data_IF_637146295943
#
_entry.id   IF_637146295943
#
_cell.length_a   1.000
_cell.length_b   1.000
_cell.length_c   1.000
_cell.angle_alpha   90.00
_cell.angle_beta   90.00
_cell.angle_gamma   90.00
#
_symmetry.space_group_name_H-M   'P 1'
#
loop_
_entity.id
_entity.type
_entity.pdbx_description
1 polymer ?
#
# COMPACT_ATOMS: atom_id res chain seq x y z
N UNK A 1 34.77 17.95 -6.31
CA UNK A 1 33.74 18.62 -7.44
C UNK A 1 32.20 18.31 -7.84
N UNK A 2 32.41 17.13 -8.69
CA UNK A 2 31.38 16.38 -9.49
C UNK A 2 30.63 15.64 -8.43
N UNK A 3 31.17 15.14 -7.42
CA UNK A 3 30.64 14.64 -5.99
C UNK A 3 29.69 15.49 -4.78
N UNK A 4 30.17 16.49 -4.89
CA UNK A 4 29.70 17.54 -3.77
C UNK A 4 28.40 18.42 -4.90
N UNK A 5 28.49 18.39 -6.04
CA UNK A 5 27.43 18.98 -6.63
C UNK A 5 26.06 17.34 -7.24
N UNK A 6 26.40 16.96 -6.62
CA UNK A 6 25.56 15.75 -7.03
C UNK A 6 24.97 15.25 -5.92
N UNK A 7 25.50 15.38 -4.39
CA UNK A 7 25.38 15.94 -3.37
C UNK A 7 24.38 16.67 -2.99
N UNK A 8 24.43 18.05 -3.40
CA UNK A 8 24.09 19.33 -3.24
C UNK A 8 22.96 19.16 -4.03
N UNK A 9 22.69 18.62 -5.28
CA UNK A 9 21.55 18.56 -6.17
C UNK A 9 20.55 17.21 -5.51
N UNK A 10 21.08 16.43 -4.54
CA UNK A 10 20.12 15.44 -4.00
C UNK A 10 19.58 15.75 -2.66
N UNK A 11 20.19 16.86 -2.24
CA UNK A 11 19.47 17.50 -1.28
C UNK A 11 18.23 18.42 -1.33
N UNK A 12 18.28 19.09 -2.74
CA UNK A 12 17.19 19.75 -2.82
C UNK A 12 16.12 18.74 -3.79
N UNK A 13 16.74 17.50 -3.90
CA UNK A 13 15.66 16.48 -4.80
C UNK A 13 14.31 16.46 -4.15
N UNK A 14 12.76 16.85 -4.62
CA UNK A 14 11.45 16.52 -3.87
C UNK A 14 10.91 14.96 -3.42
N UNK A 15 12.08 14.47 -2.94
CA UNK A 15 11.79 13.05 -2.80
C UNK A 15 10.06 12.93 -2.15
N UNK A 16 9.66 13.71 -1.15
CA UNK A 16 8.12 13.47 -1.01
C UNK A 16 6.99 13.75 -1.77
N UNK A 17 7.67 14.92 -2.98
CA UNK A 17 6.39 14.56 -4.34
C UNK A 17 6.46 13.47 -4.90
N UNK A 18 7.89 12.89 -5.19
CA UNK A 18 7.66 11.77 -5.86
C UNK A 18 7.82 10.79 -5.29
N UNK A 19 7.62 10.38 -3.60
CA UNK A 19 6.89 9.34 -3.23
C UNK A 19 5.44 9.19 -3.47
N UNK A 20 4.90 10.78 -3.15
CA UNK A 20 3.62 10.72 -3.50
C UNK A 20 2.93 10.26 -4.63
N UNK A 21 3.90 11.02 -5.47
CA UNK A 21 3.27 10.31 -6.89
C UNK A 21 3.33 8.97 -7.56
N UNK A 22 4.66 8.04 -6.75
CA UNK A 22 4.30 6.85 -6.83
C UNK A 22 3.66 5.65 -6.13
N UNK A 23 3.14 6.61 -5.28
CA UNK A 23 1.92 5.66 -4.70
C UNK A 23 0.62 6.02 -4.82
N UNK A 24 0.41 6.85 -5.45
CA UNK A 24 -0.27 7.45 -6.55
C UNK A 24 -0.80 6.36 -7.52
N UNK A 25 0.54 6.78 -8.41
CA UNK A 25 0.42 5.79 -9.48
C UNK A 25 0.01 4.22 -9.13
N UNK A 26 0.55 3.65 -8.31
CA UNK A 26 0.73 1.95 -8.08
C UNK A 26 -0.51 2.06 -7.27
N UNK A 27 -1.85 2.74 -6.62
CA UNK A 27 -3.22 3.29 -6.44
C UNK A 27 -3.87 2.72 -7.66
N UNK A 28 -3.50 3.94 -8.63
CA UNK A 28 -4.33 3.43 -10.02
C UNK A 28 -3.99 1.95 -10.89
N UNK A 29 -3.18 1.96 -10.21
CA UNK A 29 -2.89 0.25 -10.93
C UNK A 29 -3.96 -0.61 -10.50
N UNK A 30 -3.49 -0.66 -9.18
CA UNK A 30 -3.92 -1.54 -8.47
C UNK A 30 -5.72 -1.84 -8.67
N UNK A 31 -5.92 -0.38 -8.28
CA UNK A 31 -7.45 -0.05 -8.93
C UNK A 31 -8.22 -0.69 -10.21
N UNK A 32 -7.01 -0.08 -11.43
CA UNK A 32 -7.51 -0.48 -12.55
C UNK A 32 -7.90 -2.26 -12.59
N UNK A 33 -6.75 -2.13 -12.05
CA UNK A 33 -6.78 -4.01 -11.84
C UNK A 33 -7.73 -5.14 -11.23
N UNK A 34 -8.13 -4.52 -10.57
CA UNK A 34 -9.75 -5.09 -9.21
C UNK A 34 -10.76 -4.69 -10.30
N UNK A 35 -11.12 -3.28 -10.65
CA UNK A 35 -12.21 -3.46 -11.18
C UNK A 35 -12.80 -4.11 -12.67
N UNK A 36 -10.99 -3.91 -13.27
CA UNK A 36 -11.26 -5.04 -14.80
C UNK A 36 -11.73 -6.22 -13.88
N UNK A 37 -11.64 -7.16 -12.95
CA UNK A 37 -11.66 -8.13 -12.49
C UNK A 37 -13.32 -8.64 -11.93
N UNK A 38 -13.51 -7.13 -11.00
CA UNK A 38 -15.30 -6.88 -10.92
C UNK A 38 -16.09 -6.79 -12.54
N UNK A 39 -15.63 -5.88 -13.01
CA UNK A 39 -15.77 -6.21 -14.70
C UNK A 39 -16.23 -7.36 -15.00
N UNK A 40 -15.10 -8.26 -15.48
CA UNK A 40 -15.38 -9.24 -15.89
C UNK A 40 -16.15 -10.81 -15.24
N UNK A 41 -16.30 -10.22 -13.57
CA UNK A 41 -17.30 -11.26 -12.80
C UNK A 41 -18.50 -10.88 -13.14
N UNK A 42 -18.88 -9.44 -13.55
CA UNK A 42 -20.12 -9.04 -13.74
C UNK A 42 -20.86 -9.43 -14.75
N UNK A 43 -19.88 -9.44 -15.74
CA UNK A 43 -20.20 -9.78 -17.39
C UNK A 43 -20.55 -11.29 -17.69
N UNK A 44 -19.94 -12.21 -17.21
CA UNK A 44 -19.84 -13.81 -17.29
C UNK A 44 -20.62 -14.22 -16.38
N UNK A 45 -22.02 -14.25 -16.71
CA UNK A 45 -22.96 -14.84 -16.13
C UNK A 45 -22.99 -16.26 -16.05
N UNK A 46 -22.46 -17.15 -17.22
CA UNK A 46 -22.09 -18.34 -17.80
C UNK A 46 -21.40 -19.34 -16.54
N UNK A 47 -21.16 -20.50 -16.06
CA UNK A 47 -20.55 -21.34 -16.17
C UNK A 47 -20.04 -21.96 -17.15
N UNK A 48 -18.51 -21.60 -16.95
CA UNK A 48 -17.68 -22.57 -17.66
C UNK A 48 -18.03 -24.01 -18.29
N UNK A 49 -17.79 -24.16 -19.22
CA UNK A 49 -18.06 -26.14 -19.50
C UNK A 49 -17.12 -26.75 -18.96
N UNK A 50 -15.62 -26.32 -18.62
CA UNK A 50 -15.44 -26.99 -17.68
C UNK A 50 -15.45 -27.28 -15.84
N UNK A 51 -16.04 -26.05 -15.62
CA UNK A 51 -17.20 -26.55 -14.08
C UNK A 51 -18.22 -27.20 -14.36
N UNK A 52 -18.74 -27.28 -15.01
CA UNK A 52 -19.93 -28.04 -15.16
C UNK A 52 -19.69 -29.84 -15.31
N UNK A 53 -18.37 -29.94 -15.93
CA UNK A 53 -18.06 -31.60 -15.70
C UNK A 53 -17.65 -31.93 -14.48
N UNK A 54 -16.93 -30.96 -13.62
CA UNK A 54 -17.27 -31.39 -12.00
C UNK A 54 -18.36 -31.04 -10.83
N UNK A 55 -19.58 -31.08 -11.48
CA UNK A 55 -20.23 -31.81 -10.89
C UNK A 55 -21.14 -30.01 -9.73
N UNK A 56 -20.25 -28.82 -10.32
CA UNK A 56 -20.46 -27.69 -9.48
C UNK A 56 -21.72 -27.39 -9.47
N UNK A 57 -22.91 -27.13 -8.14
CA UNK A 57 -23.77 -26.87 -8.15
C UNK A 57 -24.34 -25.61 -8.72
N UNK A 58 -24.91 -25.23 -9.73
CA UNK A 58 -25.24 -23.63 -10.74
C UNK A 58 -25.54 -22.68 -9.57
N UNK A 59 -26.47 -23.10 -8.50
CA UNK A 59 -26.58 -22.20 -7.06
C UNK A 59 -25.45 -22.01 -6.61
N UNK A 60 -24.99 -22.87 -5.87
CA UNK A 60 -23.20 -22.41 -5.19
C UNK A 60 -22.38 -21.99 -6.27
N UNK A 61 -22.28 -22.03 -7.48
CA UNK A 61 -21.74 -20.85 -8.19
C UNK A 61 -21.68 -19.62 -8.54
N UNK A 62 -23.84 -19.43 -8.49
CA UNK A 62 -23.60 -18.08 -8.47
C UNK A 62 -23.53 -17.42 -7.02
N UNK A 63 -24.08 -17.97 -5.54
CA UNK A 63 -23.52 -17.23 -4.56
C UNK A 63 -21.95 -17.04 -3.93
N UNK A 64 -21.08 -18.20 -4.69
CA UNK A 64 -19.86 -17.84 -4.71
C UNK A 64 -19.30 -16.28 -5.68
N UNK A 65 -19.97 -16.46 -6.46
CA UNK A 65 -19.73 -15.19 -7.64
C UNK A 65 -20.25 -13.65 -7.09
N UNK A 66 -21.30 -13.67 -6.06
CA UNK A 66 -22.04 -12.74 -5.52
C UNK A 66 -20.97 -11.93 -4.39
N UNK A 67 -20.52 -13.02 -3.63
CA UNK A 67 -19.82 -13.02 -2.70
C UNK A 67 -18.17 -12.51 -3.22
N UNK A 68 -17.59 -12.68 -4.20
CA UNK A 68 -16.86 -12.10 -4.77
C UNK A 68 -16.53 -10.75 -5.26
N UNK A 69 -17.72 -10.34 -5.83
CA UNK A 69 -17.95 -9.35 -6.37
C UNK A 69 -18.03 -8.22 -5.25
N UNK A 70 -18.59 -8.19 -4.07
CA UNK A 70 -18.96 -8.01 -3.32
C UNK A 70 -17.73 -7.72 -2.59
N UNK A 71 -16.94 -8.45 -2.34
CA UNK A 71 -15.54 -8.82 -2.05
C UNK A 71 -14.59 -7.90 -2.74
N UNK A 72 -14.64 -7.73 -4.01
CA UNK A 72 -13.67 -7.14 -4.79
C UNK A 72 -13.82 -5.39 -4.59
N UNK A 73 -15.42 -5.12 -4.30
CA UNK A 73 -16.43 -3.66 -4.23
C UNK A 73 -15.43 -3.23 -2.67
N UNK A 74 -15.48 -3.78 -1.60
CA UNK A 74 -15.12 -3.60 -0.43
C UNK A 74 -13.03 -3.68 -0.64
N UNK A 75 -12.52 -4.34 -1.28
CA UNK A 75 -11.31 -3.95 -1.43
C UNK A 75 -11.20 -2.82 -2.02
N UNK A 76 -11.54 -2.23 -2.83
CA UNK A 76 -11.46 -0.88 -3.59
C UNK A 76 -11.88 0.19 -2.85
N UNK A 77 -12.56 0.16 -1.57
CA UNK A 77 -13.19 0.89 -0.72
C UNK A 77 -12.29 1.33 0.36
N UNK A 78 -11.84 -0.04 0.66
CA UNK A 78 -10.49 -0.36 1.69
C UNK A 78 -9.59 0.18 1.43
N UNK A 79 -8.76 -0.39 -0.07
CA UNK A 79 -7.91 0.44 -0.63
C UNK A 79 -8.02 1.60 -0.70
N UNK A 80 -8.97 2.60 -1.09
CA UNK A 80 -9.38 4.25 -1.28
C UNK A 80 -9.01 4.74 -0.12
N UNK A 81 -9.12 4.19 1.52
CA UNK A 81 -9.38 4.88 2.32
C UNK A 81 -7.34 4.76 3.03
N UNK A 82 -7.25 3.44 2.97
CA UNK A 82 -5.70 3.36 3.13
C UNK A 82 -4.83 4.00 2.40
N UNK A 83 -4.91 4.84 1.01
CA UNK A 83 -4.50 5.79 0.39
C UNK A 83 -4.81 7.06 0.87
N UNK A 84 -6.01 7.46 1.15
CA UNK A 84 -6.32 8.32 1.48
C UNK A 84 -4.80 8.55 3.12
N UNK A 85 -5.35 7.78 4.07
CA UNK A 85 -4.29 7.76 5.24
C UNK A 85 -2.95 7.50 5.05
N UNK A 86 -2.26 7.64 3.98
CA UNK A 86 -1.18 7.06 3.78
C UNK A 86 -0.22 8.60 3.31
N UNK A 87 -1.66 9.30 2.34
CA UNK A 87 -1.13 10.39 1.59
C UNK A 87 -1.17 11.55 2.96
N UNK A 88 -2.09 11.55 3.71
CA UNK A 88 -2.28 11.98 5.11
C UNK A 88 -1.00 12.12 6.20
N UNK A 89 -0.13 10.90 6.49
CA UNK A 89 0.26 10.59 7.09
C UNK A 89 2.24 11.45 6.23
N UNK A 90 2.27 10.93 5.14
CA UNK A 90 3.25 11.44 4.18
C UNK A 90 3.67 13.60 4.60
N UNK A 91 2.33 13.43 4.15
CA UNK A 91 1.74 15.75 4.14
C UNK A 91 2.23 15.90 5.22
N UNK A 92 1.23 15.12 6.48
CA UNK A 92 2.08 16.16 8.42
C UNK A 92 3.42 15.80 8.66
N UNK A 93 4.45 14.50 7.58
CA UNK A 93 5.76 14.38 7.92
C UNK A 93 5.57 13.17 9.38
N UNK A 94 4.32 12.28 9.23
CA UNK A 94 4.21 11.73 10.64
C UNK A 94 5.59 10.96 10.25
N UNK A 95 6.12 10.06 9.11
CA UNK A 95 7.40 8.99 9.47
C UNK A 95 8.43 9.86 9.86
N UNK A 96 9.24 11.46 9.60
CA UNK A 96 10.08 11.51 10.16
C UNK A 96 9.92 12.04 11.66
N UNK A 97 8.60 12.36 12.21
CA UNK A 97 8.38 12.36 13.17
C UNK A 97 8.59 11.38 14.37
N UNK A 98 8.03 10.20 13.55
CA UNK A 98 8.12 8.66 14.44
C UNK A 98 9.64 8.40 14.28
N UNK A 99 10.55 8.65 13.71
CA UNK A 99 11.88 8.40 13.80
C UNK A 99 12.77 9.19 14.77
N UNK A 100 12.21 10.33 14.80
CA UNK A 100 12.44 11.43 15.86
C UNK A 100 12.71 10.63 17.47
N UNK A 101 11.00 10.52 17.43
CA UNK A 101 11.07 9.60 18.65
C UNK A 101 11.37 8.15 18.91
N UNK A 102 11.82 7.77 18.05
CA UNK A 102 12.36 6.45 17.69
C UNK A 102 14.03 6.71 18.20
N UNK A 103 14.63 7.34 17.85
CA UNK A 103 16.15 8.09 18.19
C UNK A 103 16.25 8.62 19.47
N UNK A 104 15.33 9.01 20.17
CA UNK A 104 14.75 9.49 21.42
C UNK A 104 14.70 8.66 22.52
N UNK A 105 14.13 7.33 22.32
CA UNK A 105 14.22 5.82 23.12
C UNK A 105 15.54 5.71 23.31
N UNK A 106 16.99 5.39 22.14
CA UNK A 106 18.09 4.93 22.72
C UNK A 106 18.84 5.55 23.56
N UNK A 107 18.47 6.48 24.46
CA UNK A 107 19.65 6.83 25.64
C UNK A 107 18.69 6.40 26.99
N UNK A 108 17.59 5.61 26.69
CA UNK A 108 16.38 4.69 27.94
C UNK A 108 17.26 3.86 28.06
N UNK A 109 18.30 3.16 27.44
CA UNK A 109 18.87 2.00 26.71
C UNK A 109 20.32 1.59 27.19
N UNK A 110 20.21 3.11 27.72
CA UNK A 110 21.91 3.10 27.79
C UNK A 110 23.37 3.06 26.40
N UNK A 111 22.31 3.38 25.30
CA UNK A 111 22.18 3.18 23.75
C UNK A 111 22.89 4.25 23.69
N UNK A 112 23.75 4.87 22.59
CA UNK A 112 24.15 6.37 22.37
C UNK A 112 23.12 6.53 21.18
N UNK A 113 22.70 7.72 21.53
CA UNK A 113 21.42 8.59 20.28
C UNK A 113 21.80 8.42 18.56
N UNK A 114 23.16 8.13 18.50
CA UNK A 114 23.21 7.89 17.34
C UNK A 114 23.61 6.77 16.51
N UNK A 115 22.77 5.82 17.23
CA UNK A 115 23.10 4.06 16.92
C UNK A 115 21.60 4.63 16.07
N UNK A 116 21.69 4.26 14.78
CA UNK A 116 20.92 4.01 13.48
C UNK A 116 20.50 2.81 13.51
N UNK A 117 21.15 0.74 14.00
CA UNK A 117 20.56 -0.23 13.96
C UNK A 117 19.18 0.24 15.02
N UNK A 118 19.27 0.91 15.82
CA UNK A 118 18.53 0.47 17.56
C UNK A 118 17.49 1.26 16.98
N UNK A 119 17.49 2.77 16.10
CA UNK A 119 16.36 3.65 15.84
C UNK A 119 15.65 3.04 15.09
N UNK A 120 16.13 2.09 13.95
CA UNK A 120 15.78 1.42 13.27
C UNK A 120 14.61 0.36 13.53
N UNK A 121 15.37 -0.39 14.63
CA UNK A 121 14.58 -1.95 14.79
C UNK A 121 13.12 -1.40 15.81
N UNK A 122 13.13 0.17 16.72
CA UNK A 122 12.70 0.69 17.28
C UNK A 122 11.75 1.35 16.25
N UNK A 123 11.68 1.79 15.43
CA UNK A 123 10.71 2.70 14.22
C UNK A 123 10.41 1.67 13.62
N UNK A 124 10.66 0.66 13.17
CA UNK A 124 9.79 -0.76 12.98
C UNK A 124 9.08 -1.65 13.64
N UNK A 125 8.91 -1.58 14.41
CA UNK A 125 8.21 -1.70 16.05
C UNK A 125 6.87 -0.88 16.08
N UNK A 126 6.92 0.56 15.70
CA UNK A 126 6.04 1.43 16.35
C UNK A 126 5.04 1.55 14.93
#
# INVERSE_FOLDING_TARGET
MAIEEIIDKTKNFPYKNLAIFLILLKYLIDNYITYRQYKHLSENSKIPNELKDLGIDEKKYKETKIYSKEKLLFLIIEASFIQILEIFLIYFNYYPFLWEISRDFNPVFNISKNNEYIASLFFSLI
#
